data_IF_267818504528
#
_entry.id   IF_267818504528
#
_cell.length_a   1.000
_cell.length_b   1.000
_cell.length_c   1.000
_cell.angle_alpha   90.00
_cell.angle_beta   90.00
_cell.angle_gamma   90.00
#
_symmetry.space_group_name_H-M   'P 1'
#
loop_
_entity.id
_entity.type
_entity.pdbx_description
1 polymer ?
#
# COMPACT_ATOMS: atom_id res chain seq x y z
N UNK A 1 -13.34 23.62 -38.36
CA UNK A 1 -13.21 23.47 -36.46
C UNK A 1 -12.07 23.91 -36.52
N UNK A 2 -11.75 24.92 -35.67
CA UNK A 2 -10.19 25.05 -35.73
C UNK A 2 -9.20 24.42 -34.82
N UNK A 3 -7.76 24.30 -35.54
CA UNK A 3 -6.97 23.40 -35.43
C UNK A 3 -6.80 23.52 -33.80
N UNK A 4 -6.44 24.31 -33.12
CA UNK A 4 -6.36 24.68 -31.96
C UNK A 4 -6.91 23.45 -31.08
N UNK A 5 -8.35 23.13 -30.97
CA UNK A 5 -8.98 22.67 -29.91
C UNK A 5 -8.98 20.91 -30.25
N UNK A 6 -8.09 20.90 -32.12
CA UNK A 6 -7.74 19.57 -31.89
C UNK A 6 -6.36 19.41 -31.38
N UNK A 7 -5.22 20.24 -31.43
CA UNK A 7 -3.99 20.18 -30.81
C UNK A 7 -4.53 19.96 -29.42
N UNK A 8 -5.76 20.43 -27.97
CA UNK A 8 -5.98 20.78 -27.22
C UNK A 8 -6.47 19.17 -26.74
N UNK A 9 -7.25 18.36 -27.76
CA UNK A 9 -8.01 17.25 -27.68
C UNK A 9 -6.21 16.20 -27.61
N UNK A 10 -5.90 16.29 -28.60
CA UNK A 10 -4.65 14.82 -28.54
C UNK A 10 -3.46 15.35 -27.42
N UNK A 11 -3.78 16.34 -27.02
CA UNK A 11 -2.64 16.89 -26.08
C UNK A 11 -3.56 16.31 -24.79
N UNK A 12 -4.91 16.39 -24.38
CA UNK A 12 -5.61 15.86 -23.73
C UNK A 12 -5.39 14.31 -23.40
N UNK A 13 -5.87 13.35 -24.56
CA UNK A 13 -4.99 12.23 -24.95
C UNK A 13 -4.22 11.63 -24.95
N UNK A 14 -3.07 12.60 -25.01
CA UNK A 14 -1.61 11.90 -24.93
C UNK A 14 -1.66 12.61 -23.36
N UNK A 15 -1.85 13.17 -22.94
CA UNK A 15 -1.68 13.56 -21.00
C UNK A 15 -2.75 11.84 -20.64
N UNK A 16 -3.73 11.44 -20.48
CA UNK A 16 -4.47 10.53 -20.27
C UNK A 16 -4.06 9.48 -20.17
N UNK A 17 -3.27 9.51 -21.35
CA UNK A 17 -2.83 8.08 -22.05
C UNK A 17 -1.20 7.93 -21.43
N UNK A 18 -0.43 9.04 -21.23
CA UNK A 18 0.73 9.10 -21.11
C UNK A 18 0.75 9.39 -19.18
N UNK A 19 -0.16 9.56 -18.91
CA UNK A 19 0.00 10.04 -16.98
C UNK A 19 -1.19 8.96 -16.21
N UNK A 20 -1.88 8.42 -17.15
CA UNK A 20 -3.44 7.71 -16.34
C UNK A 20 -3.00 6.15 -16.91
N UNK A 21 -2.28 5.39 -16.78
CA UNK A 21 -2.34 4.10 -17.42
C UNK A 21 -3.67 3.28 -16.33
N UNK A 22 -4.82 3.98 -15.94
CA UNK A 22 -5.36 3.32 -14.69
C UNK A 22 -7.16 3.47 -15.25
N UNK A 23 -7.91 3.86 -16.56
CA UNK A 23 -8.58 3.73 -16.53
C UNK A 23 -9.33 2.73 -17.30
N UNK A 24 -8.21 2.00 -18.22
CA UNK A 24 -8.42 0.33 -18.56
C UNK A 24 -8.68 -0.61 -17.55
N UNK A 25 -9.74 -0.75 -16.24
CA UNK A 25 -9.65 -1.79 -15.75
C UNK A 25 -9.99 -2.85 -16.70
N UNK A 26 -9.23 -3.80 -17.49
CA UNK A 26 -9.25 -4.80 -17.98
C UNK A 26 -9.69 -5.87 -16.57
N UNK A 27 -10.82 -6.44 -16.47
CA UNK A 27 -11.52 -7.53 -15.61
C UNK A 27 -10.96 -8.22 -15.64
N UNK A 28 -9.50 -9.08 -15.57
CA UNK A 28 -8.95 -10.36 -15.24
C UNK A 28 -9.31 -10.78 -13.83
N UNK A 29 -10.37 -11.15 -14.33
CA UNK A 29 -11.04 -12.64 -13.19
C UNK A 29 -9.66 -13.88 -13.62
N UNK A 30 -9.47 -14.01 -11.77
CA UNK A 30 -9.36 -15.33 -11.39
C UNK A 30 -9.02 -15.35 -10.17
N UNK A 31 -9.83 -16.18 -9.22
CA UNK A 31 -9.56 -16.89 -8.15
C UNK A 31 -10.13 -16.04 -7.15
N UNK A 32 -11.27 -15.84 -6.50
CA UNK A 32 -11.46 -15.77 -4.82
C UNK A 32 -10.31 -16.31 -3.79
N UNK A 33 -9.28 -15.93 -3.69
CA UNK A 33 -9.13 -15.78 -2.03
C UNK A 33 -9.82 -14.63 -1.83
N UNK A 34 -10.49 -15.11 -0.56
CA UNK A 34 -11.18 -13.87 0.33
C UNK A 34 -10.56 -12.53 0.63
N UNK A 35 -10.51 -11.44 -0.44
CA UNK A 35 -10.10 -10.28 -0.31
C UNK A 35 -10.85 -9.30 0.73
N UNK A 36 -10.82 -9.58 1.82
CA UNK A 36 -11.67 -9.28 3.44
C UNK A 36 -11.44 -8.01 3.23
N UNK A 37 -10.44 -7.70 2.68
CA UNK A 37 -9.97 -6.10 3.02
C UNK A 37 -9.54 -4.99 2.37
N UNK A 38 -9.73 -5.75 1.04
CA UNK A 38 -9.07 -5.02 -0.42
C UNK A 38 -10.61 -4.85 -1.97
N UNK A 39 -11.40 -4.32 -1.63
CA UNK A 39 -12.03 -3.21 -2.41
C UNK A 39 -11.32 -2.26 -2.60
N UNK A 40 -9.99 -2.56 -3.54
CA UNK A 40 -9.02 -0.96 -4.25
C UNK A 40 -9.75 -0.03 -4.57
N UNK A 41 -10.88 -0.08 -5.31
CA UNK A 41 -11.61 0.87 -5.71
C UNK A 41 -11.86 2.20 -4.52
N UNK A 42 -12.09 1.62 -3.55
CA UNK A 42 -12.66 2.92 -2.74
C UNK A 42 -11.55 3.17 -1.55
N UNK A 43 -10.28 2.56 -1.54
CA UNK A 43 -9.02 2.70 -0.99
C UNK A 43 -8.21 3.58 -1.70
N UNK A 44 -8.28 4.31 -2.74
CA UNK A 44 -7.74 5.30 -3.75
C UNK A 44 -7.93 6.33 -3.11
N UNK A 45 -6.92 6.37 -2.32
CA UNK A 45 -6.38 7.73 -1.38
C UNK A 45 -5.73 8.49 -2.08
N UNK A 46 -6.69 9.35 -2.47
CA UNK A 46 -6.32 10.20 -3.27
C UNK A 46 -5.20 11.52 -2.91
N UNK A 47 -4.00 10.85 -2.91
CA UNK A 47 -2.47 11.85 -2.17
C UNK A 47 -2.11 12.28 -2.99
N UNK A 48 -3.13 14.11 -2.44
CA UNK A 48 -2.70 14.78 -3.12
C UNK A 48 -3.07 14.77 -4.54
N UNK A 49 -3.38 16.20 -5.18
CA UNK A 49 -3.23 16.32 -6.64
C UNK A 49 -1.53 16.39 -7.01
N UNK A 50 -0.86 15.32 -6.58
CA UNK A 50 0.45 15.18 -7.17
C UNK A 50 0.19 15.24 -8.95
N UNK A 51 0.52 16.19 -9.57
CA UNK A 51 0.30 15.84 -11.15
C UNK A 51 1.29 15.42 -11.82
N UNK A 52 2.11 14.03 -11.01
CA UNK A 52 3.49 13.93 -11.08
C UNK A 52 3.80 12.50 -11.09
N UNK A 53 3.03 11.67 -10.00
CA UNK A 53 3.34 10.28 -9.94
C UNK A 53 2.55 9.78 -8.80
N UNK A 54 1.15 9.21 -9.30
CA UNK A 54 0.29 8.37 -7.90
C UNK A 54 1.15 6.73 -8.31
N UNK A 55 1.71 6.57 -7.03
CA UNK A 55 2.00 5.37 -7.00
C UNK A 55 0.54 3.92 -7.24
N UNK A 56 -0.06 3.16 -8.39
CA UNK A 56 -0.68 2.51 -7.97
C UNK A 56 -0.85 1.50 -6.73
N UNK A 57 -1.58 1.34 -6.16
CA UNK A 57 -2.22 0.32 -4.94
C UNK A 57 -1.55 -0.63 -5.40
N UNK A 58 -1.54 -1.40 -6.51
CA UNK A 58 -1.08 -3.14 -6.37
C UNK A 58 0.61 -2.63 -6.74
N UNK A 59 1.24 -1.56 -6.85
CA UNK A 59 2.71 -1.60 -7.38
C UNK A 59 3.70 -1.06 -5.98
N UNK A 60 2.61 -0.74 -5.17
CA UNK A 60 3.81 -0.13 -3.84
C UNK A 60 4.52 -1.17 -3.38
N UNK A 61 4.01 -2.19 -3.01
CA UNK A 61 5.42 -3.11 -2.84
C UNK A 61 6.69 -3.19 -3.77
N UNK A 62 6.07 -3.56 -5.32
CA UNK A 62 7.39 -3.59 -5.91
C UNK A 62 7.80 -2.27 -6.28
N UNK A 63 7.48 -0.77 -6.25
CA UNK A 63 8.22 0.42 -6.35
C UNK A 63 8.89 0.37 -5.29
N UNK A 64 8.66 0.16 -3.77
CA UNK A 64 8.91 0.26 -2.43
C UNK A 64 10.85 -0.94 -2.45
N UNK A 65 10.22 -2.20 -2.78
CA UNK A 65 11.50 -3.23 -2.17
C UNK A 65 11.89 -2.53 -3.71
N UNK A 66 12.16 -2.46 -4.89
CA UNK A 66 13.08 -1.87 -6.13
C UNK A 66 13.97 -0.95 -5.39
N UNK A 67 13.29 0.21 -4.95
CA UNK A 67 13.91 1.80 -4.18
C UNK A 67 14.82 1.38 -3.35
N UNK A 68 14.25 0.07 -2.17
CA UNK A 68 15.27 0.33 -1.49
C UNK A 68 16.53 -0.68 -1.91
N UNK A 69 15.93 -1.75 -2.55
CA UNK A 69 17.70 -2.81 -3.28
C UNK A 69 18.44 -1.58 -3.95
N UNK A 70 17.55 -0.73 -4.65
CA UNK A 70 18.53 0.25 -5.71
C UNK A 70 19.29 1.16 -4.81
N UNK A 71 18.94 1.90 -3.38
CA UNK A 71 19.80 2.50 -2.51
C UNK A 71 20.50 2.15 -2.44
N UNK A 72 20.60 0.89 -2.21
CA UNK A 72 22.01 0.16 -1.56
C UNK A 72 22.61 -0.25 -2.13
N UNK A 73 22.61 -0.30 -3.56
CA UNK A 73 23.34 -0.42 -4.52
C UNK A 73 24.42 1.00 -4.74
N UNK A 74 23.08 2.04 -5.42
CA UNK A 74 23.93 3.27 -5.08
C UNK A 74 24.48 3.53 -4.32
N UNK A 75 24.69 3.40 -3.05
CA UNK A 75 25.25 3.89 -2.07
C UNK A 75 26.80 3.41 -2.12
N UNK A 76 26.92 1.83 -2.39
CA UNK A 76 28.04 1.26 -2.85
C UNK A 76 29.13 2.11 -3.55
N UNK A 77 27.99 2.45 -4.84
CA UNK A 77 29.18 2.75 -6.14
C UNK A 77 30.36 3.74 -5.85
N UNK A 78 31.04 4.10 -6.50
CA UNK A 78 32.21 5.02 -6.24
C UNK A 78 31.60 6.19 -6.76
N UNK A 79 31.85 7.25 -6.62
CA UNK A 79 31.44 8.60 -7.48
C UNK A 79 31.73 8.55 -8.56
N UNK A 80 32.29 8.44 -9.48
CA UNK A 80 32.38 8.63 -10.75
C UNK A 80 30.95 7.22 -11.42
N UNK A 81 31.17 6.33 -10.55
CA UNK A 81 30.24 5.43 -10.87
C UNK A 81 28.60 5.79 -11.00
N UNK A 82 28.51 6.93 -10.06
CA UNK A 82 27.74 7.43 -9.29
C UNK A 82 27.47 8.30 -10.78
N UNK A 83 27.96 9.30 -10.95
CA UNK A 83 28.35 10.45 -11.85
C UNK A 83 27.74 9.46 -13.16
N UNK A 84 28.05 8.47 -13.91
CA UNK A 84 27.60 7.70 -14.79
C UNK A 84 26.67 7.05 -15.16
N UNK A 85 25.80 6.55 -13.80
CA UNK A 85 24.64 6.31 -13.67
C UNK A 85 23.74 7.35 -13.83
N UNK A 86 23.71 8.41 -13.18
CA UNK A 86 22.88 10.13 -13.31
C UNK A 86 22.76 10.36 -14.47
N UNK A 87 23.62 10.60 -15.66
CA UNK A 87 23.73 10.89 -16.76
C UNK A 87 22.36 10.20 -17.86
N UNK A 88 21.63 9.23 -17.54
CA UNK A 88 20.86 8.98 -17.99
C UNK A 88 20.05 7.65 -17.53
N UNK A 89 18.60 7.46 -18.38
CA UNK A 89 17.92 6.56 -17.80
C UNK A 89 18.13 4.80 -17.92
N UNK A 90 19.07 4.68 -18.57
CA UNK A 90 19.78 3.30 -19.00
C UNK A 90 20.55 2.87 -17.98
N UNK A 91 21.26 3.39 -16.91
CA UNK A 91 21.96 3.00 -15.53
C UNK A 91 20.95 2.84 -14.41
N UNK A 92 19.80 3.58 -15.20
CA UNK A 92 18.74 2.88 -13.72
C UNK A 92 17.94 1.68 -14.31
N UNK A 93 17.40 1.73 -14.98
CA UNK A 93 16.90 0.36 -16.04
C UNK A 93 17.42 -0.92 -15.78
N UNK A 94 18.63 -1.14 -16.09
CA UNK A 94 19.74 -1.84 -15.64
C UNK A 94 19.47 -2.66 -14.03
N UNK A 95 19.60 -1.55 -12.90
CA UNK A 95 18.90 -2.17 -11.67
C UNK A 95 17.74 -2.33 -11.40
N UNK A 96 16.71 -1.62 -12.19
CA UNK A 96 15.33 -2.38 -12.29
C UNK A 96 15.05 -3.68 -13.17
N UNK A 97 15.62 -3.60 -14.53
CA UNK A 97 15.56 -5.24 -14.72
C UNK A 97 16.26 -6.56 -13.86
N UNK A 98 17.60 -5.95 -12.92
CA UNK A 98 18.16 -6.93 -12.00
C UNK A 98 17.17 -7.50 -10.91
N UNK A 99 16.51 -6.15 -10.90
CA UNK A 99 15.64 -6.63 -9.58
C UNK A 99 14.45 -7.25 -10.20
N UNK A 100 14.01 -7.06 -10.55
CA UNK A 100 12.60 -7.91 -11.29
C UNK A 100 12.92 -9.27 -11.61
N UNK A 101 13.96 -9.20 -12.47
CA UNK A 101 14.66 -10.79 -12.74
C UNK A 101 14.71 -12.02 -11.55
N UNK A 102 15.27 -11.32 -10.59
CA UNK A 102 15.78 -11.65 -9.59
C UNK A 102 14.12 -12.12 -8.49
N UNK A 103 13.18 -11.59 -8.91
CA UNK A 103 12.15 -11.73 -8.35
C UNK A 103 10.52 -12.89 -9.61
N UNK A 104 11.43 -13.08 -10.40
CA UNK A 104 10.62 -13.25 -11.82
C UNK A 104 9.10 -12.58 -11.83
N UNK A 105 9.34 -11.22 -11.69
CA UNK A 105 8.62 -10.30 -11.99
C UNK A 105 8.81 -9.99 -13.17
N UNK A 106 7.36 -9.93 -14.12
CA UNK A 106 7.14 -9.26 -15.70
C UNK A 106 6.72 -8.56 -15.94
N UNK A 107 6.55 -6.81 -14.64
CA UNK A 107 5.31 -5.96 -15.33
C UNK A 107 5.96 -5.16 -16.92
N UNK A 108 4.94 -4.50 -17.01
CA UNK A 108 4.87 -3.69 -18.14
C UNK A 108 6.10 -2.77 -18.71
N UNK A 109 6.37 -2.61 -20.05
CA UNK A 109 7.77 -1.76 -20.06
C UNK A 109 7.32 -0.22 -19.81
N UNK A 110 5.93 0.22 -19.94
CA UNK A 110 5.67 0.83 -18.95
C UNK A 110 6.16 1.29 -17.18
N UNK A 111 5.45 0.18 -16.93
CA UNK A 111 5.79 0.29 -15.66
C UNK A 111 7.37 -0.08 -14.99
N UNK A 112 8.14 0.10 -15.91
CA UNK A 112 9.83 -0.51 -15.97
C UNK A 112 9.98 1.21 -15.87
N UNK A 113 9.67 1.38 -16.81
CA UNK A 113 10.33 2.61 -17.14
C UNK A 113 10.05 4.01 -16.00
N UNK A 114 8.82 3.76 -15.61
CA UNK A 114 8.24 4.78 -14.59
C UNK A 114 9.08 4.75 -13.22
N UNK A 115 9.17 2.72 -12.67
CA UNK A 115 9.80 2.67 -11.75
C UNK A 115 11.23 3.63 -11.83
N UNK A 116 12.03 2.91 -13.08
CA UNK A 116 13.16 3.64 -13.34
C UNK A 116 13.40 4.75 -12.93
N UNK A 117 12.71 6.05 -13.75
CA UNK A 117 12.24 7.74 -13.51
C UNK A 117 12.08 7.85 -11.88
N UNK A 118 11.49 7.19 -11.37
CA UNK A 118 10.93 7.56 -9.88
C UNK A 118 12.44 7.68 -9.21
N UNK A 119 12.76 5.72 -9.26
CA UNK A 119 14.88 5.76 -8.65
C UNK A 119 15.47 6.73 -9.14
N UNK A 120 15.41 6.90 -10.37
CA UNK A 120 16.91 7.91 -10.96
C UNK A 120 16.62 9.20 -10.76
N UNK A 121 15.46 10.13 -10.15
CA UNK A 121 15.10 11.04 -9.46
C UNK A 121 15.28 11.09 -7.79
N UNK A 122 15.21 9.69 -7.55
CA UNK A 122 15.83 9.96 -6.16
C UNK A 122 17.26 10.03 -6.05
N UNK A 123 18.20 9.06 -6.87
CA UNK A 123 19.18 9.48 -6.80
C UNK A 123 19.93 10.47 -6.71
N UNK A 124 19.36 11.67 -7.85
CA UNK A 124 19.78 12.58 -8.18
C UNK A 124 19.89 13.68 -7.28
N UNK A 125 18.36 13.32 -6.47
CA UNK A 125 18.37 14.18 -5.38
C UNK A 125 19.54 13.83 -3.97
N UNK A 126 19.57 12.64 -3.67
CA UNK A 126 20.56 11.79 -2.83
C UNK A 126 22.06 12.98 -3.36
N UNK A 127 22.60 12.40 -4.61
CA UNK A 127 23.32 12.42 -4.53
C UNK A 127 24.09 14.52 -4.73
N UNK A 128 22.81 15.24 -5.13
CA UNK A 128 22.95 16.74 -5.48
C UNK A 128 22.76 17.50 -3.91
N UNK A 129 22.54 16.34 -2.99
CA UNK A 129 21.74 17.13 -1.66
C UNK A 129 22.56 18.06 -1.26
N UNK A 130 22.87 19.35 -0.77
CA UNK A 130 23.09 20.15 -0.39
C UNK A 130 23.01 20.58 1.76
N UNK A 131 23.95 20.73 2.38
CA UNK A 131 23.64 21.09 4.11
C UNK A 131 22.10 21.29 4.07
N UNK A 132 21.74 22.55 3.33
CA UNK A 132 20.64 22.98 3.55
C UNK A 132 19.30 22.43 3.44
N UNK A 133 19.54 21.77 2.28
CA UNK A 133 18.35 20.53 1.65
C UNK A 133 18.28 20.07 2.41
N UNK A 134 19.28 18.80 3.22
CA UNK A 134 19.00 18.11 4.38
C UNK A 134 18.50 18.70 5.71
N UNK A 135 18.80 19.88 6.44
CA UNK A 135 17.98 20.57 7.16
C UNK A 135 16.76 20.38 7.45
N UNK A 136 16.14 21.49 6.02
CA UNK A 136 14.71 20.97 5.34
C UNK A 136 13.70 19.40 5.60
N UNK A 137 15.02 18.80 4.56
CA UNK A 137 14.27 17.36 4.82
C UNK A 137 14.29 16.20 5.57
N UNK A 138 15.02 16.78 7.05
CA UNK A 138 15.06 16.56 8.55
C UNK A 138 13.93 16.89 9.47
N UNK A 139 13.61 18.57 8.70
CA UNK A 139 12.02 19.14 9.58
C UNK A 139 10.98 18.12 8.70
N UNK A 140 10.81 18.39 7.70
CA UNK A 140 9.70 17.73 6.97
C UNK A 140 9.45 15.85 7.41
N UNK A 141 10.70 15.22 7.83
CA UNK A 141 10.69 14.31 7.95
C UNK A 141 10.14 14.15 9.08
N UNK A 142 10.01 14.84 9.96
CA UNK A 142 9.22 14.99 11.58
C UNK A 142 7.74 14.47 11.14
N UNK A 143 7.24 15.55 10.23
CA UNK A 143 5.78 15.27 9.56
C UNK A 143 5.24 13.91 9.62
N UNK A 144 6.20 13.36 8.47
CA UNK A 144 5.92 11.71 8.24
C UNK A 144 6.50 11.06 9.28
N UNK A 145 7.10 11.21 10.26
CA UNK A 145 7.19 9.88 11.60
C UNK A 145 6.24 10.64 12.70
N UNK A 146 5.31 11.43 12.69
CA UNK A 146 4.70 12.00 13.26
C UNK A 146 3.37 11.08 12.97
N UNK A 147 3.13 11.16 11.98
CA UNK A 147 2.06 10.81 11.04
C UNK A 147 1.95 9.33 11.27
N UNK A 148 3.20 8.77 11.27
CA UNK A 148 3.70 7.41 10.70
C UNK A 148 3.35 6.51 12.58
N UNK A 149 3.67 6.87 13.39
CA UNK A 149 3.30 7.35 14.88
C UNK A 149 1.91 6.96 15.15
N UNK A 150 1.22 8.06 14.56
CA UNK A 150 -0.38 7.95 15.02
C UNK A 150 -0.50 6.53 13.92
N UNK A 151 -0.51 6.09 13.12
CA UNK A 151 -1.28 5.12 12.21
C UNK A 151 -0.65 3.81 13.22
N UNK A 152 1.02 3.81 13.64
CA UNK A 152 1.12 2.46 14.75
C UNK A 152 -0.06 2.25 16.14
N UNK A 153 0.25 3.76 16.40
CA UNK A 153 -0.30 3.80 17.63
C UNK A 153 -2.27 3.03 17.47
N UNK A 154 -3.07 4.33 16.40
CA UNK A 154 -4.26 3.42 15.98
C UNK A 154 -4.51 1.72 15.72
N UNK A 155 -3.18 1.36 15.13
CA UNK A 155 -3.07 0.01 14.55
C UNK A 155 -3.45 -0.84 15.69
N UNK A 156 -2.13 -0.62 16.98
CA UNK A 156 -2.23 -1.42 17.96
C UNK A 156 -3.46 -1.31 18.82
N UNK A 157 -3.91 -0.14 18.94
CA UNK A 157 -5.24 0.11 19.77
C UNK A 157 -6.25 -0.99 19.41
N UNK A 158 -6.47 -0.59 18.06
CA UNK A 158 -7.26 -1.30 17.59
C UNK A 158 -7.40 -2.78 17.68
N UNK A 159 -6.27 -3.08 16.89
CA UNK A 159 -5.81 -4.57 17.48
C UNK A 159 -6.18 -5.36 18.76
N UNK A 160 -6.21 -4.61 19.83
CA UNK A 160 -6.17 -4.79 21.23
C UNK A 160 -7.52 -4.87 21.34
N UNK A 161 -8.30 -3.93 20.98
CA UNK A 161 -10.00 -3.92 21.10
C UNK A 161 -10.31 -5.38 20.48
N UNK A 162 -10.18 -5.42 19.01
CA UNK A 162 -10.65 -6.42 18.03
C UNK A 162 -10.50 -8.03 18.95
N UNK A 163 -9.00 -7.92 19.43
CA UNK A 163 -8.78 -9.60 20.00
C UNK A 163 -9.40 -9.77 21.50
N UNK A 164 -9.71 -8.30 22.22
CA UNK A 164 -10.29 -8.50 23.39
C UNK A 164 -11.94 -9.10 23.13
N UNK A 165 -12.55 -7.85 21.84
CA UNK A 165 -13.65 -8.62 21.49
C UNK A 165 -14.01 -10.39 21.13
N UNK A 166 -12.85 -10.47 20.17
CA UNK A 166 -12.94 -11.94 20.11
C UNK A 166 -12.70 -12.92 21.58
N UNK A 167 -12.03 -12.22 22.53
CA UNK A 167 -12.00 -13.77 23.65
C UNK A 167 -12.84 -13.68 24.54
N UNK A 168 -13.39 -12.24 24.89
CA UNK A 168 -13.66 -12.20 26.39
C UNK A 168 -14.97 -11.43 26.18
N UNK A 169 -15.66 -10.99 25.00
CA UNK A 169 -17.36 -10.56 25.01
C UNK A 169 -18.25 -11.68 24.66
N UNK A 170 -19.42 -11.32 25.25
CA UNK A 170 -20.14 -12.07 25.56
C UNK A 170 -21.20 -13.57 24.50
N UNK A 171 -20.85 -12.87 23.05
CA UNK A 171 -20.94 -13.23 21.82
C UNK A 171 -20.28 -14.44 21.46
N UNK A 172 -18.79 -14.57 21.92
CA UNK A 172 -17.47 -15.26 21.77
C UNK A 172 -16.92 -15.73 23.01
N UNK A 173 -17.41 -15.59 24.38
CA UNK A 173 -16.78 -16.50 25.31
C UNK A 173 -16.88 -17.67 25.45
N UNK A 174 -17.92 -18.40 25.41
CA UNK A 174 -18.60 -19.65 25.32
C UNK A 174 -17.62 -20.82 24.36
N UNK A 175 -17.39 -19.43 22.91
CA UNK A 175 -16.64 -20.33 21.81
C UNK A 175 -15.05 -21.16 22.13
N UNK A 176 -14.63 -22.22 21.65
CA UNK A 176 -13.47 -22.91 22.13
C UNK A 176 -12.17 -21.86 21.37
N UNK A 177 -11.31 -22.25 22.20
CA UNK A 177 -9.94 -21.30 21.98
C UNK A 177 -9.21 -22.15 20.90
N UNK A 178 -9.23 -22.74 20.30
CA UNK A 178 -9.11 -23.61 19.16
C UNK A 178 -9.34 -22.36 17.79
N UNK A 179 -11.09 -22.30 17.80
CA UNK A 179 -11.59 -22.02 16.72
C UNK A 179 -11.03 -20.39 16.56
N UNK A 180 -11.45 -19.62 17.93
CA UNK A 180 -10.81 -17.74 18.44
C UNK A 180 -9.22 -17.54 17.87
N UNK A 181 -8.38 -18.70 18.22
CA UNK A 181 -7.12 -18.35 17.72
C UNK A 181 -7.19 -18.84 16.19
N UNK A 182 -7.98 -19.36 15.63
CA UNK A 182 -7.66 -19.32 13.93
C UNK A 182 -8.48 -18.22 13.06
N UNK A 183 -9.72 -17.67 13.59
CA UNK A 183 -10.58 -16.65 13.42
C UNK A 183 -9.04 -15.62 13.62
N UNK A 184 -8.82 -15.21 14.62
CA UNK A 184 -7.95 -14.11 14.76
C UNK A 184 -6.79 -14.68 14.07
N UNK A 185 -6.04 -15.78 13.68
CA UNK A 185 -4.97 -15.95 12.52
C UNK A 185 -5.76 -15.06 11.15
N UNK A 186 -6.33 -15.34 11.13
CA UNK A 186 -7.04 -15.25 9.63
C UNK A 186 -6.92 -13.77 9.21
N UNK A 187 -7.83 -13.14 10.39
CA UNK A 187 -7.87 -11.15 10.56
C UNK A 187 -6.70 -10.57 11.00
N UNK A 188 -5.73 -10.84 11.57
CA UNK A 188 -5.14 -10.37 11.75
C UNK A 188 -3.58 -10.15 10.76
N UNK A 189 -3.59 -11.57 9.97
CA UNK A 189 -2.54 -11.57 8.79
C UNK A 189 -3.17 -10.71 7.95
N UNK A 190 -3.82 -10.73 7.37
CA UNK A 190 -4.77 -9.55 6.63
C UNK A 190 -4.73 -8.37 7.30
N UNK A 191 -5.00 -7.97 8.18
CA UNK A 191 -4.77 -6.45 8.63
C UNK A 191 -3.54 -6.09 8.79
N UNK A 192 -2.63 -6.83 9.38
CA UNK A 192 -0.88 -6.68 9.19
C UNK A 192 -0.54 -6.56 7.68
N UNK A 193 -1.03 -7.51 6.90
CA UNK A 193 -0.92 -7.17 5.38
C UNK A 193 -1.05 -5.54 4.62
N UNK A 194 -2.14 -5.37 5.19
CA UNK A 194 -2.60 -3.83 4.70
C UNK A 194 -1.80 -2.82 5.60
N UNK A 195 -1.42 -2.96 6.68
CA UNK A 195 -0.81 -2.18 7.87
C UNK A 195 0.74 -2.14 7.22
N UNK A 196 1.89 -3.15 6.57
CA UNK A 196 2.77 -3.16 6.51
C UNK A 196 2.82 -2.10 4.58
N UNK A 197 1.46 -2.44 3.79
CA UNK A 197 1.75 -1.75 2.69
C UNK A 197 1.39 -0.35 2.52
N UNK A 198 0.78 0.30 4.19
CA UNK A 198 0.55 1.28 4.26
C UNK A 198 1.69 1.75 4.64
N UNK A 199 2.76 1.33 5.37
CA UNK A 199 4.08 1.50 6.02
C UNK A 199 4.83 2.26 4.41
N UNK A 200 4.95 1.56 3.71
CA UNK A 200 5.26 1.31 2.31
C UNK A 200 5.10 2.26 1.50
N UNK A 201 3.65 2.89 1.60
CA UNK A 201 2.95 3.80 0.75
C UNK A 201 3.24 5.06 1.47
N UNK A 202 3.40 5.50 3.20
CA UNK A 202 3.40 6.33 3.46
C UNK A 202 5.32 6.81 3.07
N UNK A 203 6.02 6.23 3.35
CA UNK A 203 7.48 6.17 2.56
C UNK A 203 7.44 6.86 1.11
N UNK A 204 7.13 5.88 0.31
CA UNK A 204 6.87 6.47 -0.91
C UNK A 204 6.39 7.92 -0.98
N UNK A 205 5.38 8.22 -0.39
CA UNK A 205 4.53 9.25 -0.84
C UNK A 205 5.63 10.53 0.10
N UNK A 206 6.40 10.27 1.32
CA UNK A 206 7.37 11.11 1.39
C UNK A 206 8.49 11.45 0.71
N UNK A 207 9.18 10.57 -0.17
CA UNK A 207 9.94 10.87 -0.74
C UNK A 207 9.49 11.16 -2.35
N UNK A 208 8.51 11.09 -3.08
CA UNK A 208 7.80 11.73 -3.55
C UNK A 208 7.42 13.08 -3.86
N UNK A 209 7.14 13.96 -2.29
CA UNK A 209 7.30 15.15 -2.00
C UNK A 209 8.65 15.69 -1.98
N UNK A 210 9.59 14.98 -1.71
CA UNK A 210 11.14 15.28 -1.27
C UNK A 210 11.27 15.59 -2.72
N UNK A 211 11.12 14.41 -4.01
CA UNK A 211 11.76 15.15 -5.04
C UNK A 211 10.99 16.16 -5.82
N UNK A 212 9.41 16.59 -5.45
CA UNK A 212 9.07 17.63 -6.03
C UNK A 212 9.40 18.86 -5.49
N UNK A 213 10.73 18.91 -3.99
CA UNK A 213 10.84 19.78 -3.07
C UNK A 213 9.77 20.69 -2.81
N UNK A 214 8.99 19.86 -1.84
CA UNK A 214 7.91 20.24 -1.20
C UNK A 214 8.35 21.20 0.11
N UNK A 215 7.90 22.00 0.82
CA UNK A 215 8.20 23.03 1.85
C UNK A 215 7.63 22.06 3.12
N UNK A 216 8.02 22.07 4.13
CA UNK A 216 7.42 22.16 5.40
C UNK A 216 5.93 22.22 5.53
N UNK A 217 5.52 23.00 5.06
CA UNK A 217 4.32 23.62 5.13
C UNK A 217 3.20 22.81 4.43
N UNK A 218 3.77 22.72 3.24
CA UNK A 218 3.15 21.97 1.98
C UNK A 218 2.66 19.90 2.87
N UNK A 219 3.96 20.24 3.27
CA UNK A 219 3.99 18.44 3.29
C UNK A 219 3.47 18.18 5.01
N UNK A 220 3.16 19.27 5.94
CA UNK A 220 2.70 19.41 7.23
C UNK A 220 0.77 19.32 6.47
N UNK A 221 0.78 20.24 5.73
CA UNK A 221 -0.93 20.40 5.08
C UNK A 221 -1.07 18.96 4.38
N UNK A 222 -0.16 17.96 3.70
CA UNK A 222 -0.60 17.26 3.21
C UNK A 222 -0.89 15.89 4.30
N UNK A 223 0.10 15.54 5.41
CA UNK A 223 -0.08 14.85 6.44
C UNK A 223 -1.63 14.92 7.42
N UNK A 224 -1.98 16.46 7.23
CA UNK A 224 -2.81 16.41 8.42
C UNK A 224 -4.15 16.35 7.36
N UNK A 225 -4.19 16.48 5.75
CA UNK A 225 -5.25 15.62 5.15
C UNK A 225 -5.34 14.41 5.36
N UNK A 226 -4.14 13.73 5.12
CA UNK A 226 -4.40 11.95 5.17
C UNK A 226 -4.53 11.59 6.42
N UNK A 227 -4.13 11.84 7.67
CA UNK A 227 -4.93 11.55 8.63
C UNK A 227 -6.45 11.46 9.09
N UNK A 228 -6.94 12.71 8.24
CA UNK A 228 -8.62 12.60 8.49
C UNK A 228 -8.89 11.01 7.69
N UNK A 229 -8.29 11.01 6.03
CA UNK A 229 -8.00 9.96 5.61
C UNK A 229 -8.51 8.62 6.26
N UNK A 230 -7.08 8.65 7.32
CA UNK A 230 -6.86 7.23 7.89
C UNK A 230 -7.67 6.95 9.02
N UNK A 231 -7.84 8.33 9.50
CA UNK A 231 -9.58 8.01 10.79
C UNK A 231 -10.86 7.40 10.12
N UNK A 232 -11.01 7.68 8.91
CA UNK A 232 -12.32 6.77 7.96
C UNK A 232 -11.86 5.24 8.22
N UNK A 233 -10.77 5.52 7.59
CA UNK A 233 -10.28 4.10 7.52
C UNK A 233 -10.13 3.42 8.17
N UNK A 234 -9.67 3.12 10.25
CA UNK A 234 -10.05 2.62 11.02
C UNK A 234 -11.20 2.43 11.03
N UNK A 235 -12.33 3.79 11.23
CA UNK A 235 -13.91 3.33 11.29
C UNK A 235 -14.20 2.11 10.51
N UNK A 236 -13.50 2.51 9.14
CA UNK A 236 -14.16 0.85 8.31
C UNK A 236 -14.00 -0.07 8.38
N UNK A 237 -12.55 -0.74 9.13
CA UNK A 237 -11.75 -1.60 9.22
C UNK A 237 -12.59 -2.25 10.45
N UNK A 238 -13.45 -1.34 11.81
CA UNK A 238 -13.56 -1.54 12.89
C UNK A 238 -15.03 -2.07 12.25
N UNK A 239 -15.90 -1.65 11.14
CA UNK A 239 -16.97 -2.16 10.36
C UNK A 239 -16.83 -3.63 9.64
N UNK A 240 -15.63 -3.98 8.86
CA UNK A 240 -15.40 -5.01 8.18
C UNK A 240 -14.57 -6.50 9.37
N UNK A 241 -14.24 -6.05 10.21
CA UNK A 241 -14.01 -6.67 11.80
C UNK A 241 -15.52 -7.23 11.98
N UNK A 242 -16.12 -6.65 12.26
CA UNK A 242 -17.54 -6.94 12.77
C UNK A 242 -18.70 -7.64 12.20
N UNK A 243 -18.43 -7.39 10.80
CA UNK A 243 -18.92 -8.10 9.21
C UNK A 243 -18.30 -9.60 9.37
N UNK A 244 -16.85 -9.32 9.61
CA UNK A 244 -15.86 -10.72 9.58
C UNK A 244 -16.30 -11.70 10.82
N UNK A 245 -16.20 -11.12 11.61
CA UNK A 245 -16.77 -12.16 13.31
C UNK A 245 -18.06 -12.07 13.39
N UNK A 246 -19.33 -11.79 12.75
CA UNK A 246 -20.25 -11.71 12.51
C UNK A 246 -20.67 -13.00 11.47
N UNK A 247 -19.66 -13.08 10.37
CA UNK A 247 -20.17 -14.16 9.31
C UNK A 247 -19.15 -15.38 9.78
N UNK A 248 -17.89 -15.32 10.95
CA UNK A 248 -17.30 -16.45 11.22
C UNK A 248 -18.23 -17.41 12.36
N UNK A 249 -19.17 -16.21 13.18
CA UNK A 249 -19.86 -17.22 13.94
C UNK A 249 -20.96 -17.79 13.26
N UNK A 250 -21.68 -17.33 12.18
CA UNK A 250 -22.98 -17.77 11.43
C UNK A 250 -22.05 -19.29 11.21
N UNK A 251 -20.67 -19.41 10.58
CA UNK A 251 -20.04 -20.52 9.67
C UNK A 251 -19.78 -21.56 10.89
N UNK A 252 -19.22 -21.36 11.90
CA UNK A 252 -19.73 -22.13 13.22
C UNK A 252 -21.28 -22.73 13.37
N UNK A 253 -21.75 -21.54 13.45
CA UNK A 253 -23.71 -22.80 13.96
C UNK A 253 -23.81 -23.26 13.22
N UNK A 254 -23.50 -23.67 11.83
CA UNK A 254 -23.84 -24.22 10.99
C UNK A 254 -23.14 -25.56 10.61
N UNK A 255 -21.74 -25.60 11.26
CA UNK A 255 -20.95 -26.22 11.50
C UNK A 255 -21.25 -27.18 12.87
N UNK A 256 -21.49 -26.37 13.75
CA UNK A 256 -22.13 -27.21 14.95
C UNK A 256 -23.58 -28.28 15.01
N UNK A 257 -24.21 -27.36 13.99
CA UNK A 257 -25.42 -27.97 13.94
C UNK A 257 -25.56 -29.38 13.17
N UNK A 258 -24.27 -29.64 12.02
CA UNK A 258 -24.28 -30.65 10.81
C UNK A 258 -23.59 -31.19 12.04
N UNK A 259 -22.46 -31.27 12.57
CA UNK A 259 -22.16 -32.43 13.94
C UNK A 259 -23.14 -33.19 14.61
N UNK A 260 -24.07 -31.87 15.21
CA UNK A 260 -24.93 -32.69 15.87
C UNK A 260 -25.85 -33.51 15.32
N UNK A 261 -26.37 -32.57 14.12
CA UNK A 261 -27.65 -34.03 12.97
C UNK A 261 -26.52 -35.47 12.64
N UNK A 262 -24.99 -35.38 12.36
CA UNK A 262 -24.45 -36.43 12.13
C UNK A 262 -24.17 -37.48 13.22
N UNK A 263 -24.41 -37.15 14.14
CA UNK A 263 -24.19 -37.53 15.72
C UNK A 263 -25.81 -38.69 16.09
N UNK A 264 -26.77 -37.79 15.98
CA UNK A 264 -28.32 -38.26 15.97
C UNK A 264 -28.15 -39.38 14.79
N UNK A 265 -28.03 -38.93 13.72
CA UNK A 265 -28.45 -40.02 12.62
C UNK A 265 -27.66 -41.71 13.11
N UNK A 266 -26.47 -41.37 13.62
CA UNK A 266 -25.44 -42.42 13.91
C UNK A 266 -26.11 -43.46 14.77
N UNK A 267 -26.85 -42.36 16.16
CA UNK A 267 -27.60 -42.88 17.55
C UNK A 267 -28.56 -43.83 16.85
N UNK A 268 -29.53 -43.51 15.75
CA UNK A 268 -31.03 -44.16 15.28
C UNK A 268 -30.65 -45.45 14.37
N UNK A 269 -28.85 -45.30 14.06
CA UNK A 269 -28.76 -46.60 13.10
C UNK A 269 -28.19 -47.67 14.29
N UNK A 270 -27.55 -47.43 15.53
CA UNK A 270 -27.41 -48.78 16.07
C UNK A 270 -27.82 -49.05 17.42
#
# INVERSE_FOLDING_TARGET
MKVLKVLYFFSYLLIVDLFIPCLTSESNLHNHTSSLLVNDKDLVRVHANSASFVIPTNLIDLVYDTLEDAKIRFKRLSYNQKKEMLKGLNGTLSIVHAFLKKRKEEPTKCTIRLIAKFIMNEFRRINDRTLESQKKEKRSFREHMNYWMKIRYDYNSLNKEMYNQLFNDKETISKDAKWKNLVWDKWIYSFNKYFRKEDKRCRLDFICMMQYGYDYDTIRKHYSKIRVLWEKDMLHMWSEWNIFLNNSLKELEKEEEKDDLNKEIRYTQN
#
